data_IF_289843519207
#
_entry.id   IF_289843519207
#
_cell.length_a   1.000
_cell.length_b   1.000
_cell.length_c   1.000
_cell.angle_alpha   90.00
_cell.angle_beta   90.00
_cell.angle_gamma   90.00
#
_symmetry.space_group_name_H-M   'P 1'
#
loop_
_entity.id
_entity.type
_entity.pdbx_description
1 polymer ?
#
# COMPACT_ATOMS: atom_id res chain seq x y z
N UNK A 1 -11.47 12.93 -63.66
CA UNK A 1 -10.34 12.32 -62.30
C UNK A 1 -10.89 14.13 -61.60
N UNK A 2 -11.33 13.47 -60.37
CA UNK A 2 -11.88 14.30 -59.43
C UNK A 2 -10.94 14.73 -58.49
N UNK A 3 -10.42 16.29 -58.07
CA UNK A 3 -8.86 16.68 -56.89
C UNK A 3 -9.45 16.17 -55.74
N UNK A 4 -8.92 15.55 -54.69
CA UNK A 4 -9.30 15.83 -53.72
C UNK A 4 -8.80 16.62 -52.89
N UNK A 5 -9.47 17.84 -52.52
CA UNK A 5 -8.92 18.82 -51.57
C UNK A 5 -9.22 18.44 -50.18
N UNK A 6 -8.18 18.15 -49.84
CA UNK A 6 -7.32 18.36 -48.35
C UNK A 6 -7.92 19.82 -47.44
N UNK A 7 -9.56 19.28 -46.92
CA UNK A 7 -9.97 20.36 -46.00
C UNK A 7 -8.95 20.58 -45.04
N UNK A 8 -8.18 22.04 -44.60
CA UNK A 8 -7.81 22.28 -43.53
C UNK A 8 -8.64 22.40 -42.33
N UNK A 9 -8.26 21.30 -41.36
CA UNK A 9 -9.59 21.22 -40.38
C UNK A 9 -9.43 22.83 -40.05
N UNK A 10 -10.74 23.03 -39.63
CA UNK A 10 -11.44 24.83 -38.60
C UNK A 10 -10.55 24.91 -37.68
N UNK A 11 -9.95 26.20 -37.01
CA UNK A 11 -9.53 26.68 -36.39
C UNK A 11 -10.29 25.81 -34.74
N UNK A 12 -11.62 25.97 -34.73
CA UNK A 12 -11.73 25.45 -33.51
C UNK A 12 -11.44 23.99 -33.00
N UNK A 13 -11.08 23.05 -34.24
CA UNK A 13 -10.46 21.81 -33.84
C UNK A 13 -8.95 21.96 -33.13
N UNK A 14 -8.38 22.96 -33.38
CA UNK A 14 -7.18 23.42 -32.67
C UNK A 14 -7.32 23.74 -31.13
N UNK A 15 -8.51 24.75 -31.50
CA UNK A 15 -8.73 25.28 -29.96
C UNK A 15 -8.78 23.98 -28.74
N UNK A 16 -9.67 23.58 -29.65
CA UNK A 16 -10.39 22.19 -28.55
C UNK A 16 -9.17 21.11 -28.03
N UNK A 17 -8.34 20.79 -29.20
CA UNK A 17 -7.36 20.02 -28.77
C UNK A 17 -6.10 20.99 -27.52
N UNK A 18 -6.24 22.37 -27.87
CA UNK A 18 -5.37 23.07 -26.90
C UNK A 18 -6.08 23.02 -25.38
N UNK A 19 -7.32 23.16 -25.48
CA UNK A 19 -8.39 23.59 -23.92
C UNK A 19 -8.36 22.10 -23.56
N UNK A 20 -7.94 20.98 -24.26
CA UNK A 20 -7.95 19.54 -23.99
C UNK A 20 -6.81 19.00 -23.32
N UNK A 21 -5.41 19.63 -23.97
CA UNK A 21 -4.14 19.67 -23.11
C UNK A 21 -4.41 20.37 -22.11
N UNK A 22 -4.91 21.65 -21.70
CA UNK A 22 -4.82 22.23 -20.35
C UNK A 22 -5.71 21.77 -19.85
N UNK A 23 -6.56 20.96 -19.87
CA UNK A 23 -7.21 20.25 -18.27
C UNK A 23 -6.07 19.27 -17.97
N UNK A 24 -5.38 18.63 -18.51
CA UNK A 24 -4.33 17.31 -17.95
C UNK A 24 -3.60 18.22 -16.86
N UNK A 25 -3.06 19.65 -17.08
CA UNK A 25 -2.49 19.69 -15.82
C UNK A 25 -2.86 20.45 -14.71
N UNK A 26 -2.48 20.42 -13.44
CA UNK A 26 -3.31 20.80 -12.26
C UNK A 26 -3.13 22.28 -12.10
N UNK A 27 -4.37 23.05 -11.58
CA UNK A 27 -4.55 24.15 -11.74
C UNK A 27 -3.12 25.12 -10.68
N UNK A 28 -3.23 25.96 -11.55
CA UNK A 28 -1.59 26.72 -11.08
C UNK A 28 -1.59 26.84 -10.28
N UNK A 29 -3.15 27.32 -9.52
CA UNK A 29 -3.10 28.65 -8.24
C UNK A 29 -3.78 27.69 -7.04
N UNK A 30 -3.94 26.45 -7.28
CA UNK A 30 -4.23 25.58 -6.04
C UNK A 30 -2.61 25.05 -5.70
N UNK A 31 -2.21 24.85 -3.87
CA UNK A 31 -1.53 24.64 -3.40
C UNK A 31 -1.41 23.20 -3.89
N UNK A 32 -0.37 22.16 -4.71
CA UNK A 32 -0.03 21.29 -4.60
C UNK A 32 0.24 20.26 -3.08
N UNK A 33 -1.03 20.03 -2.65
CA UNK A 33 -1.45 19.40 -1.70
C UNK A 33 -0.54 17.90 -1.87
N UNK A 34 -0.39 17.42 -2.85
CA UNK A 34 0.54 15.87 -2.76
C UNK A 34 1.88 16.34 -3.09
N UNK A 35 2.62 15.39 -3.33
CA UNK A 35 3.87 15.33 -4.31
C UNK A 35 3.22 14.29 -5.47
N UNK A 36 3.87 15.20 -6.15
CA UNK A 36 3.93 14.87 -7.43
C UNK A 36 5.04 13.16 -8.28
N UNK A 37 4.91 12.39 -8.82
CA UNK A 37 5.82 11.30 -8.90
C UNK A 37 7.01 12.06 -9.34
N UNK A 38 7.09 12.95 -10.18
CA UNK A 38 7.98 13.92 -11.15
C UNK A 38 8.90 14.69 -9.59
N UNK A 39 8.18 15.42 -9.49
CA UNK A 39 8.47 15.87 -7.69
C UNK A 39 9.30 15.35 -7.19
N UNK A 40 9.17 14.05 -6.58
CA UNK A 40 9.83 12.86 -5.91
C UNK A 40 10.91 12.61 -6.59
N UNK A 41 10.79 12.36 -7.79
CA UNK A 41 12.54 11.72 -8.61
C UNK A 41 13.32 12.67 -8.65
N UNK A 42 12.96 13.97 -8.76
CA UNK A 42 13.90 15.54 -8.20
C UNK A 42 14.03 15.32 -7.03
N UNK A 43 14.14 14.84 -6.06
CA UNK A 43 14.58 15.07 -4.46
C UNK A 43 15.03 13.96 -3.90
N UNK A 44 14.47 12.55 -4.82
CA UNK A 44 14.65 11.65 -3.86
C UNK A 44 15.11 10.41 -4.93
N UNK A 45 16.33 9.58 -4.92
CA UNK A 45 16.16 8.36 -5.18
C UNK A 45 15.74 7.28 -4.15
N UNK A 46 15.09 6.14 -5.04
CA UNK A 46 14.48 4.83 -4.49
C UNK A 46 15.60 3.88 -4.68
N UNK A 47 15.45 2.66 -3.79
CA UNK A 47 16.14 1.48 -4.97
C UNK A 47 14.99 0.37 -4.11
N UNK A 48 14.71 -0.27 -5.16
CA UNK A 48 13.75 -1.49 -5.86
C UNK A 48 13.95 -2.47 -4.46
N UNK A 49 15.59 -3.13 -4.73
CA UNK A 49 15.87 -4.33 -3.71
C UNK A 49 16.35 -3.92 -2.39
N UNK A 50 16.46 -2.92 -1.74
CA UNK A 50 16.64 -2.32 -0.16
C UNK A 50 14.87 -2.05 0.00
N UNK A 51 14.44 -1.02 -0.88
CA UNK A 51 13.30 -0.48 -0.57
C UNK A 51 13.48 0.78 0.40
N UNK A 52 15.23 1.41 -0.10
CA UNK A 52 15.23 2.61 0.77
C UNK A 52 15.22 4.09 0.21
N UNK A 53 15.31 5.34 0.42
CA UNK A 53 15.68 6.42 -0.05
C UNK A 53 16.69 7.17 0.27
N UNK A 54 17.50 7.86 -0.45
CA UNK A 54 18.46 8.78 -0.23
C UNK A 54 18.07 10.10 -1.06
N UNK A 55 18.63 11.59 -0.18
CA UNK A 55 18.30 12.58 -0.80
C UNK A 55 19.55 12.58 -2.25
N UNK A 56 18.65 13.03 -3.03
CA UNK A 56 18.72 13.70 -4.73
C UNK A 56 20.00 14.53 -4.39
N UNK A 57 19.46 15.40 -3.79
CA UNK A 57 20.56 17.23 -3.54
C UNK A 57 19.75 17.34 -2.72
N UNK A 58 21.56 18.02 -1.79
CA UNK A 58 21.49 18.78 -0.52
C UNK A 58 20.06 19.40 -0.15
N UNK A 59 19.71 18.69 1.04
CA UNK A 59 18.29 18.87 1.60
C UNK A 59 18.28 20.04 2.44
N UNK A 60 18.85 20.30 3.32
CA UNK A 60 19.47 21.32 4.23
C UNK A 60 20.75 21.38 4.96
N UNK A 61 21.24 22.03 5.53
CA UNK A 61 22.47 22.41 6.05
C UNK A 61 23.20 20.80 6.70
N UNK A 62 22.52 19.99 7.45
CA UNK A 62 22.92 18.16 7.92
C UNK A 62 22.44 17.97 6.96
N UNK A 63 21.87 17.70 6.05
CA UNK A 63 21.55 16.53 5.23
C UNK A 63 21.94 17.14 3.95
N UNK A 64 22.73 15.67 3.22
CA UNK A 64 23.52 16.15 2.29
C UNK A 64 22.68 14.97 0.88
N UNK A 65 23.57 15.42 -0.19
CA UNK A 65 22.47 14.26 -1.21
C UNK A 65 23.76 13.01 -0.52
N UNK A 66 22.99 12.11 -1.08
CA UNK A 66 23.67 10.42 -0.31
C UNK A 66 23.18 10.37 0.64
N UNK A 67 22.62 10.96 1.35
CA UNK A 67 22.02 10.67 2.80
C UNK A 67 20.34 10.15 3.19
N UNK A 68 20.38 8.68 3.61
CA UNK A 68 19.23 8.12 3.78
C UNK A 68 18.34 9.17 4.26
N UNK A 69 17.26 9.27 3.45
CA UNK A 69 15.67 10.32 3.90
C UNK A 69 14.99 9.18 4.58
N UNK A 70 14.49 10.35 6.21
CA UNK A 70 13.72 9.95 6.81
C UNK A 70 13.96 9.05 7.72
N UNK A 71 13.29 8.49 8.84
CA UNK A 71 13.18 8.27 10.15
C UNK A 71 12.10 7.50 10.19
N UNK A 72 12.26 6.05 11.12
CA UNK A 72 11.36 5.39 11.99
C UNK A 72 10.44 6.29 12.66
N UNK A 73 9.02 6.30 12.62
CA UNK A 73 8.04 7.00 13.36
C UNK A 73 7.26 5.82 14.54
N UNK A 74 6.88 6.83 15.40
CA UNK A 74 6.40 5.49 16.67
C UNK A 74 5.78 4.51 16.46
N UNK A 75 4.74 4.61 15.17
CA UNK A 75 3.97 2.94 14.45
C UNK A 75 4.79 2.61 14.03
N UNK A 76 5.97 2.78 13.94
CA UNK A 76 7.02 1.78 12.97
C UNK A 76 7.15 1.70 11.74
N UNK A 77 6.69 2.94 11.23
CA UNK A 77 6.66 2.98 9.74
C UNK A 77 8.03 4.05 9.28
N UNK A 78 8.72 3.65 8.25
CA UNK A 78 9.79 4.87 7.90
C UNK A 78 8.78 5.84 6.96
N UNK A 79 9.59 7.06 7.56
CA UNK A 79 8.56 8.31 7.19
C UNK A 79 9.24 9.12 6.75
N UNK A 80 8.89 10.11 5.68
CA UNK A 80 9.98 10.98 4.80
C UNK A 80 9.56 12.29 4.50
N UNK A 81 10.07 13.30 4.93
CA UNK A 81 9.42 14.75 4.72
C UNK A 81 10.17 15.33 3.78
N UNK A 82 9.13 16.32 2.69
CA UNK A 82 9.14 16.23 1.19
C UNK A 82 8.39 17.21 0.96
N UNK A 83 8.70 18.67 0.80
CA UNK A 83 8.11 20.04 0.60
C UNK A 83 7.23 20.43 1.66
N UNK A 84 7.13 20.38 2.59
CA UNK A 84 6.98 20.31 4.22
C UNK A 84 5.92 19.38 4.65
N UNK A 85 5.83 18.62 3.71
CA UNK A 85 4.61 17.04 3.92
C UNK A 85 5.61 16.24 4.18
N UNK A 86 4.71 14.70 5.52
CA UNK A 86 5.18 13.82 6.26
C UNK A 86 4.71 12.84 4.89
N UNK A 87 5.20 11.67 4.62
CA UNK A 87 4.79 10.72 3.72
C UNK A 87 5.45 9.58 4.30
N UNK A 88 4.37 8.47 4.20
CA UNK A 88 5.02 6.97 4.57
C UNK A 88 5.67 6.45 3.14
N UNK A 89 6.73 6.16 3.75
CA UNK A 89 8.34 5.46 2.56
C UNK A 89 7.34 4.49 1.81
N UNK A 90 6.76 3.36 2.13
CA UNK A 90 6.00 2.62 1.44
C UNK A 90 5.13 3.69 0.42
N UNK A 91 4.63 4.16 0.49
CA UNK A 91 3.63 4.87 0.04
C UNK A 91 4.56 5.75 -1.41
N UNK A 92 5.70 6.34 -0.85
CA UNK A 92 6.35 6.91 -1.93
C UNK A 92 7.27 6.14 -2.69
N UNK A 93 7.30 4.95 -2.21
CA UNK A 93 8.02 3.99 -3.01
C UNK A 93 6.91 3.33 -4.44
N UNK A 94 5.55 3.03 -4.01
CA UNK A 94 4.82 2.79 -5.00
C UNK A 94 4.19 4.42 -6.20
N UNK A 95 4.41 5.31 -5.80
CA UNK A 95 4.26 6.76 -6.14
C UNK A 95 5.77 6.79 -6.98
N UNK A 96 6.65 6.74 -7.02
CA UNK A 96 8.16 6.05 -7.48
C UNK A 96 8.20 5.54 -8.51
N UNK A 97 7.75 4.05 -8.41
CA UNK A 97 7.67 3.31 -9.16
C UNK A 97 6.23 3.53 -10.42
N UNK A 98 5.27 3.49 -9.89
CA UNK A 98 3.85 3.53 -10.77
C UNK A 98 3.06 4.52 -10.80
N UNK A 99 3.53 6.02 -10.76
CA UNK A 99 3.10 7.23 -10.91
C UNK A 99 2.22 7.83 -10.82
N UNK A 100 1.45 6.91 -9.93
CA UNK A 100 0.09 7.36 -9.27
C UNK A 100 0.54 7.22 -7.79
N UNK A 101 -0.47 7.56 -6.63
CA UNK A 101 -0.98 7.01 -5.25
C UNK A 101 -2.21 6.31 -5.52
N UNK A 102 -2.01 5.22 -4.99
CA UNK A 102 -3.13 4.50 -5.48
C UNK A 102 -4.48 4.98 -4.41
N UNK A 103 -5.76 4.95 -4.43
CA UNK A 103 -6.93 4.91 -4.02
C UNK A 103 -7.19 3.84 -2.35
N UNK A 104 -6.56 3.24 -2.56
CA UNK A 104 -6.57 1.96 -1.65
C UNK A 104 -5.16 1.81 -0.24
N UNK A 105 -5.16 0.89 0.24
CA UNK A 105 -4.34 1.09 1.26
C UNK A 105 -2.92 0.46 0.07
N UNK A 106 -2.05 0.22 0.94
CA UNK A 106 -0.92 -0.46 0.83
C UNK A 106 -0.54 -1.99 1.66
N UNK A 107 0.02 -2.44 1.32
CA UNK A 107 -0.23 -3.53 2.60
C UNK A 107 1.57 -4.51 2.42
N UNK A 108 2.08 -4.30 3.50
CA UNK A 108 3.10 -5.04 3.52
C UNK A 108 3.23 -6.58 3.81
N UNK A 109 3.37 -7.37 2.75
CA UNK A 109 3.57 -8.94 2.44
C UNK A 109 3.96 -9.52 4.00
N UNK A 110 5.07 -9.03 4.18
CA UNK A 110 5.56 -9.23 5.40
C UNK A 110 5.54 -8.87 6.55
N UNK A 111 4.85 -7.87 7.04
CA UNK A 111 4.59 -7.19 8.08
C UNK A 111 5.50 -6.28 8.78
N UNK A 112 6.56 -5.84 7.94
CA UNK A 112 7.59 -5.21 8.37
C UNK A 112 7.36 -3.49 8.01
N UNK A 113 6.68 -2.89 8.70
CA UNK A 113 6.17 -1.84 8.46
C UNK A 113 7.58 -0.77 7.38
N UNK A 114 8.70 -0.72 7.90
CA UNK A 114 9.41 -0.22 7.05
C UNK A 114 10.37 -1.19 6.45
N UNK A 115 10.12 -2.43 6.25
CA UNK A 115 10.65 -2.53 4.61
C UNK A 115 9.85 -2.43 3.32
N UNK A 116 10.45 -1.18 2.98
CA UNK A 116 9.69 -0.63 1.60
C UNK A 116 9.83 -1.27 0.48
N UNK A 117 10.60 -2.38 0.15
CA UNK A 117 10.95 -2.76 -0.95
C UNK A 117 9.40 -3.18 -1.73
N UNK A 118 9.76 -2.34 -2.62
CA UNK A 118 8.27 -2.82 -4.17
C UNK A 118 8.01 -4.01 -3.88
N UNK A 119 8.76 -5.13 -4.20
CA UNK A 119 8.44 -6.60 -4.21
C UNK A 119 7.66 -7.21 -3.22
N UNK A 120 7.91 -6.25 -1.96
CA UNK A 120 7.05 -6.54 -0.70
C UNK A 120 5.77 -5.78 -0.55
N UNK A 121 5.31 -5.09 -1.60
CA UNK A 121 4.05 -3.84 -1.42
C UNK A 121 3.24 -4.55 -2.29
N UNK A 122 1.72 -4.33 -1.87
CA UNK A 122 0.70 -5.24 -2.33
C UNK A 122 -0.46 -3.95 -2.00
N UNK A 123 -1.07 -3.98 -3.45
CA UNK A 123 -2.29 -3.28 -3.57
C UNK A 123 -3.65 -3.85 -2.20
N UNK A 124 -4.25 -3.15 -1.17
CA UNK A 124 -5.36 -3.97 -0.35
C UNK A 124 -6.34 -3.21 -0.11
N UNK A 125 -7.37 -3.76 0.07
CA UNK A 125 -8.84 -3.02 0.69
C UNK A 125 -8.09 -2.98 2.53
N UNK A 126 -8.67 -2.04 2.81
CA UNK A 126 -8.43 -1.97 4.39
C UNK A 126 -8.72 -2.98 5.05
N UNK A 127 -9.99 -4.28 4.65
CA UNK A 127 -10.12 -5.52 5.11
C UNK A 127 -9.12 -6.25 4.68
N UNK A 128 -8.55 -6.79 3.13
CA UNK A 128 -7.53 -7.65 3.33
C UNK A 128 -5.99 -7.36 4.22
N UNK A 129 -5.97 -5.79 4.20
CA UNK A 129 -4.87 -5.69 5.07
C UNK A 129 -4.80 -6.28 6.59
N UNK A 130 -6.11 -6.07 7.22
CA UNK A 130 -6.54 -6.39 8.12
C UNK A 130 -6.62 -7.97 8.69
N UNK A 131 -6.43 -8.98 7.25
CA UNK A 131 -6.52 -10.61 7.42
C UNK A 131 -4.85 -10.57 7.63
N UNK A 132 -4.23 -10.23 7.08
CA UNK A 132 -2.93 -9.98 6.98
C UNK A 132 -2.55 -9.08 8.33
N UNK A 133 -2.47 -10.24 9.04
CA UNK A 133 -1.90 -9.81 10.65
C UNK A 133 -1.53 -11.23 11.73
N UNK A 134 -0.45 -10.62 12.31
CA UNK A 134 -0.34 -12.01 13.11
C UNK A 134 -1.34 -12.22 14.27
N UNK A 135 -1.05 -13.44 14.78
CA UNK A 135 -1.76 -13.99 16.31
C UNK A 135 -1.87 -12.48 16.77
N UNK A 136 -2.66 -12.68 17.84
CA UNK A 136 -2.98 -11.45 18.94
C UNK A 136 -1.68 -12.08 20.42
N UNK A 137 -1.04 -11.17 20.56
CA UNK A 137 -0.09 -11.32 21.48
C UNK A 137 -0.83 -12.04 22.74
N UNK A 138 -1.65 -11.75 23.36
CA UNK A 138 -2.83 -12.82 24.39
C UNK A 138 -2.87 -13.87 23.81
N UNK A 139 -2.77 -14.62 22.54
CA UNK A 139 -3.25 -15.63 21.84
C UNK A 139 -2.55 -16.61 22.63
N UNK A 140 -3.01 -17.08 23.52
CA UNK A 140 -2.95 -18.77 24.75
C UNK A 140 -2.26 -19.75 23.33
N UNK A 141 -3.29 -19.89 22.17
CA UNK A 141 -3.41 -21.11 21.55
C UNK A 141 -2.29 -21.39 20.99
N UNK A 142 -1.37 -20.89 20.55
CA UNK A 142 -0.23 -20.31 19.92
C UNK A 142 -0.82 -20.19 17.93
N UNK A 143 -1.80 -20.21 17.75
CA UNK A 143 -2.48 -20.12 16.21
C UNK A 143 -3.54 -19.15 16.19
N UNK A 144 -3.46 -18.21 14.83
CA UNK A 144 -4.33 -17.63 14.43
C UNK A 144 -5.86 -17.84 14.35
N UNK A 145 -7.26 -16.94 14.86
CA UNK A 145 -8.45 -18.23 15.18
C UNK A 145 -8.18 -18.79 15.83
N UNK A 146 -7.35 -19.62 16.97
CA UNK A 146 -8.08 -20.62 17.80
C UNK A 146 -7.96 -19.62 18.78
N UNK A 147 -8.72 -20.34 19.38
CA UNK A 147 -9.11 -19.95 21.04
C UNK A 147 -9.75 -20.83 21.74
N UNK A 148 -9.24 -20.90 23.22
CA UNK A 148 -9.54 -22.08 24.29
C UNK A 148 -11.13 -21.40 24.61
N UNK A 149 -12.39 -22.59 24.37
CA UNK A 149 -13.84 -22.16 24.87
C UNK A 149 -14.25 -22.63 26.45
N UNK A 150 -14.45 -21.84 27.00
CA UNK A 150 -14.41 -22.65 28.79
C UNK A 150 -15.51 -23.76 28.42
N UNK A 151 -16.93 -23.10 27.73
CA UNK A 151 -17.77 -23.83 27.97
C UNK A 151 -18.09 -25.51 27.13
N UNK A 152 -17.75 -25.00 26.48
CA UNK A 152 -17.75 -26.54 25.22
C UNK A 152 -16.12 -27.29 26.17
N UNK A 153 -14.99 -26.69 26.40
CA UNK A 153 -14.10 -27.14 26.81
C UNK A 153 -13.44 -27.82 25.78
N UNK A 154 -13.15 -27.47 24.30
CA UNK A 154 -12.41 -27.47 23.37
C UNK A 154 -11.90 -25.99 22.31
N UNK A 155 -10.83 -26.10 21.85
CA UNK A 155 -10.70 -25.64 21.19
C UNK A 155 -11.32 -25.02 20.00
N UNK A 156 -11.77 -23.45 20.00
CA UNK A 156 -12.65 -23.20 19.07
C UNK A 156 -11.73 -22.64 17.62
N UNK A 157 -12.49 -23.17 16.69
CA UNK A 157 -12.04 -22.11 15.38
C UNK A 157 -12.52 -21.27 14.69
N UNK A 158 -12.38 -19.91 14.82
CA UNK A 158 -13.48 -19.10 13.92
C UNK A 158 -12.24 -17.90 13.18
N UNK A 159 -13.27 -17.66 12.30
CA UNK A 159 -12.85 -16.53 11.46
C UNK A 159 -14.22 -15.46 11.05
N UNK A 160 -12.92 -14.33 10.51
CA UNK A 160 -14.43 -13.10 10.62
C UNK A 160 -14.58 -12.68 9.16
N UNK A 161 -15.04 -12.55 8.06
CA UNK A 161 -15.84 -12.58 6.94
C UNK A 161 -16.89 -12.24 6.56
N UNK A 162 -16.15 -10.75 5.85
CA UNK A 162 -17.37 -9.30 5.85
C UNK A 162 -17.98 -8.75 7.26
N UNK A 163 -16.87 -8.67 8.15
CA UNK A 163 -17.42 -8.12 9.57
C UNK A 163 -18.39 -9.19 10.31
N UNK A 164 -18.95 -10.18 9.75
CA UNK A 164 -19.09 -10.99 10.81
C UNK A 164 -18.47 -12.22 11.27
N UNK A 165 -18.39 -12.72 12.25
CA UNK A 165 -17.69 -14.01 12.82
C UNK A 165 -18.60 -15.20 12.32
N UNK A 166 -17.44 -16.33 11.96
CA UNK A 166 -17.71 -17.47 11.58
C UNK A 166 -17.30 -18.74 12.48
N UNK A 167 -18.11 -19.45 12.71
CA UNK A 167 -17.40 -20.23 13.82
C UNK A 167 -17.15 -22.02 12.67
N UNK A 168 -16.04 -21.98 12.59
CA UNK A 168 -15.67 -23.57 12.12
C UNK A 168 -15.42 -24.80 12.44
N UNK A 169 -15.69 -24.48 14.14
CA UNK A 169 -15.73 -25.83 14.61
C UNK A 169 -15.04 -25.70 15.91
N UNK A 170 -15.15 -27.02 16.87
CA UNK A 170 -14.90 -27.51 17.63
C UNK A 170 -14.30 -28.16 18.12
N UNK A 171 -12.72 -28.43 18.34
CA UNK A 171 -11.95 -29.79 18.27
C UNK A 171 -11.10 -29.56 19.76
N UNK A 172 -10.61 -31.11 19.93
CA UNK A 172 -10.01 -31.16 21.24
C UNK A 172 -8.70 -30.87 21.15
N UNK A 173 -7.95 -30.88 20.02
CA UNK A 173 -6.73 -30.44 19.77
C UNK A 173 -6.13 -28.80 18.72
N UNK A 174 -5.24 -27.86 19.59
CA UNK A 174 -5.50 -26.55 18.68
C UNK A 174 -4.96 -26.52 17.61
N UNK A 175 -4.14 -27.87 17.06
CA UNK A 175 -3.52 -27.92 15.69
C UNK A 175 -4.67 -28.63 14.72
N UNK A 176 -5.63 -29.12 14.83
CA UNK A 176 -6.51 -29.77 14.79
C UNK A 176 -7.91 -28.53 13.68
N UNK A 177 -7.65 -27.80 14.73
CA UNK A 177 -7.99 -26.04 15.19
C UNK A 177 -7.97 -25.33 13.87
N UNK A 178 -6.43 -25.36 14.44
CA UNK A 178 -5.75 -24.26 13.24
C UNK A 178 -5.97 -24.61 11.75
N UNK A 179 -5.83 -26.30 11.27
CA UNK A 179 -5.39 -26.58 10.19
C UNK A 179 -6.88 -26.28 9.54
N UNK A 180 -8.36 -26.30 10.32
CA UNK A 180 -9.07 -26.15 9.63
C UNK A 180 -9.24 -24.35 9.88
N UNK A 181 -9.19 -23.55 10.28
CA UNK A 181 -8.60 -22.20 10.04
C UNK A 181 -8.09 -21.84 8.69
N UNK A 182 -6.56 -22.23 8.79
CA UNK A 182 -5.85 -22.10 7.58
C UNK A 182 -6.47 -22.50 6.21
N UNK A 183 -7.13 -23.59 6.47
CA UNK A 183 -7.60 -23.63 5.09
C UNK A 183 -9.29 -22.55 4.87
N UNK A 184 -9.78 -22.31 5.86
CA UNK A 184 -10.52 -21.45 5.26
C UNK A 184 -10.26 -20.29 5.22
N UNK A 185 -9.22 -19.96 5.47
CA UNK A 185 -8.34 -18.42 5.33
C UNK A 185 -7.90 -18.27 3.79
N UNK A 186 -7.11 -19.40 3.29
CA UNK A 186 -7.21 -19.60 2.13
C UNK A 186 -8.17 -19.28 1.15
N UNK A 187 -9.20 -20.09 1.38
CA UNK A 187 -10.30 -19.97 0.43
C UNK A 187 -10.97 -18.98 0.70
N UNK A 188 -10.99 -17.79 1.76
CA UNK A 188 -11.79 -17.15 1.86
C UNK A 188 -10.53 -15.45 1.41
N UNK A 189 -9.19 -15.13 1.32
CA UNK A 189 -8.30 -14.26 1.82
C UNK A 189 -7.16 -14.22 0.65
N UNK A 190 -7.35 -15.70 0.01
CA UNK A 190 -6.44 -16.13 -1.00
C UNK A 190 -5.05 -15.96 -0.45
N UNK A 191 -3.90 -14.52 -0.73
CA UNK A 191 -3.14 -14.41 -0.47
C UNK A 191 -2.43 -13.31 0.67
N UNK A 192 -3.38 -12.68 0.59
CA UNK A 192 -3.88 -12.32 1.87
C UNK A 192 -3.94 -13.08 3.32
N UNK A 193 -4.69 -14.47 3.00
CA UNK A 193 -4.30 -15.17 4.11
C UNK A 193 -2.83 -15.11 5.21
N UNK A 194 -3.21 -15.34 6.21
CA UNK A 194 -2.38 -15.34 7.30
C UNK A 194 -2.66 -16.36 8.28
N UNK A 195 -2.17 -17.38 9.00
CA UNK A 195 -2.32 -18.34 9.86
C UNK A 195 -1.03 -18.75 11.29
#
# INVERSE_FOLDING_TARGET
MKKLTFEIRSPAHQQNAIHAVQQILPDPTKPINQITQQRLKEVLLYDELTGEFTWKVKKCQRMNAGDIAGHKSSEGYWVIKVDGKLYKAHRLAWLYMNGSLPKSDIDHINLVRDDNRIANLRLATRSQNIQNVNKKANNKSGYKGVSWDKKSRKWRAQIVINKRKVNLGFYDDPKEAHKVYANKADECFGEFARY
#
